data_IF_318168240332
#
_entry.id   IF_318168240332
#
_cell.length_a   1.000
_cell.length_b   1.000
_cell.length_c   1.000
_cell.angle_alpha   90.00
_cell.angle_beta   90.00
_cell.angle_gamma   90.00
#
_symmetry.space_group_name_H-M   'P 1'
#
loop_
_entity.id
_entity.type
_entity.pdbx_description
1 polymer ?
#
# COMPACT_ATOMS: atom_id res chain seq x y z
N UNK A 1 -25.75 8.58 -28.18
CA UNK A 1 -27.16 8.60 -28.42
C UNK A 1 -27.25 9.17 -26.63
N UNK A 2 -27.69 10.81 -26.88
CA UNK A 2 -27.80 11.96 -25.92
C UNK A 2 -28.61 11.99 -25.38
N UNK A 3 -29.42 11.88 -24.08
CA UNK A 3 -30.87 11.62 -23.75
C UNK A 3 -30.42 13.66 -23.21
N UNK A 4 -31.34 14.67 -24.07
CA UNK A 4 -32.21 16.03 -23.88
C UNK A 4 -32.71 16.01 -23.17
N UNK A 5 -32.79 15.53 -22.03
CA UNK A 5 -33.62 15.89 -20.43
C UNK A 5 -33.99 17.52 -21.05
N UNK A 6 -35.35 18.17 -20.98
CA UNK A 6 -35.99 19.17 -21.55
C UNK A 6 -35.28 20.24 -20.47
N UNK A 7 -35.00 21.39 -20.86
CA UNK A 7 -34.44 22.48 -19.51
C UNK A 7 -35.50 22.96 -19.10
N UNK A 8 -34.96 22.97 -17.94
CA UNK A 8 -35.50 23.90 -16.15
C UNK A 8 -34.67 24.89 -16.27
N UNK A 9 -35.10 25.82 -16.65
CA UNK A 9 -34.29 27.09 -16.67
C UNK A 9 -33.58 27.64 -15.87
N UNK A 10 -33.13 26.67 -14.35
CA UNK A 10 -32.22 26.77 -13.29
C UNK A 10 -31.61 26.55 -13.06
N UNK A 11 -30.83 25.90 -13.95
CA UNK A 11 -29.51 24.96 -13.65
C UNK A 11 -28.61 26.17 -13.12
N UNK A 12 -28.46 26.52 -12.07
CA UNK A 12 -27.19 26.76 -11.42
C UNK A 12 -26.15 26.04 -11.38
N UNK A 13 -25.48 25.99 -12.71
CA UNK A 13 -24.48 25.30 -12.77
C UNK A 13 -23.24 26.19 -12.01
N UNK A 14 -22.54 25.42 -11.34
CA UNK A 14 -21.24 26.05 -10.62
C UNK A 14 -20.40 25.10 -11.20
N UNK A 15 -19.11 25.75 -11.68
CA UNK A 15 -18.19 24.98 -12.87
C UNK A 15 -16.82 24.14 -11.40
N UNK A 16 -17.29 23.77 -10.18
CA UNK A 16 -16.34 23.08 -9.51
C UNK A 16 -15.48 22.25 -10.39
N UNK A 17 -15.81 21.27 -11.50
CA UNK A 17 -15.43 20.27 -11.71
C UNK A 17 -14.60 20.99 -13.06
N UNK A 18 -14.49 22.38 -13.32
CA UNK A 18 -13.46 22.18 -14.95
C UNK A 18 -12.74 23.46 -13.76
N UNK A 19 -13.10 23.95 -12.79
CA UNK A 19 -12.26 24.93 -11.89
C UNK A 19 -11.15 24.06 -11.27
N UNK A 20 -11.09 22.36 -10.44
CA UNK A 20 -11.03 21.87 -9.78
C UNK A 20 -9.29 21.18 -11.13
N UNK A 21 -10.28 20.95 -12.35
CA UNK A 21 -9.47 20.16 -13.82
C UNK A 21 -8.38 21.17 -14.17
N UNK A 22 -8.69 22.45 -14.05
CA UNK A 22 -8.08 23.37 -14.01
C UNK A 22 -6.76 23.88 -13.26
N UNK A 23 -7.24 24.35 -12.43
CA UNK A 23 -6.05 25.06 -11.13
C UNK A 23 -5.47 23.73 -10.69
N UNK A 24 -6.04 22.40 -10.07
CA UNK A 24 -5.40 21.66 -9.69
C UNK A 24 -4.79 20.50 -10.84
N UNK A 25 -4.96 20.49 -12.31
CA UNK A 25 -4.11 19.45 -13.03
C UNK A 25 -3.14 20.57 -13.37
N UNK A 26 -3.04 21.44 -13.38
CA UNK A 26 -1.59 22.80 -14.20
C UNK A 26 -0.69 22.37 -12.65
N UNK A 27 -1.21 22.67 -11.52
CA UNK A 27 -0.61 22.69 -10.32
C UNK A 27 0.09 21.34 -9.81
N UNK A 28 -0.78 20.19 -10.32
CA UNK A 28 0.03 18.68 -9.87
C UNK A 28 1.12 18.63 -11.34
N UNK A 29 0.81 19.20 -12.55
CA UNK A 29 1.83 18.71 -13.63
C UNK A 29 3.47 19.60 -12.97
N UNK A 30 2.96 20.96 -12.91
CA UNK A 30 4.05 21.73 -12.18
C UNK A 30 4.88 20.84 -11.27
N UNK A 31 4.24 19.99 -10.01
CA UNK A 31 5.17 19.75 -9.08
C UNK A 31 5.84 18.45 -9.55
N UNK A 32 5.31 17.93 -10.83
CA UNK A 32 6.33 16.67 -11.07
C UNK A 32 7.51 16.48 -11.30
N UNK A 33 8.71 17.16 -11.65
CA UNK A 33 9.15 17.27 -11.56
C UNK A 33 10.61 17.00 -10.42
N UNK A 34 9.50 17.25 -9.19
CA UNK A 34 9.62 17.11 -7.62
C UNK A 34 9.67 15.79 -7.21
N UNK A 35 7.99 15.42 -7.60
CA UNK A 35 7.05 14.11 -7.07
C UNK A 35 8.56 12.86 -7.64
N UNK A 36 8.92 13.27 -9.58
CA UNK A 36 10.10 12.06 -9.52
C UNK A 36 11.17 12.44 -9.88
N UNK A 37 12.06 13.34 -8.32
CA UNK A 37 13.00 13.33 -7.71
C UNK A 37 12.88 12.40 -6.41
N UNK A 38 11.84 12.57 -5.83
CA UNK A 38 11.15 11.98 -4.36
C UNK A 38 11.39 10.29 -4.58
N UNK A 39 10.41 10.35 -6.10
CA UNK A 39 10.29 8.58 -6.37
C UNK A 39 11.78 8.12 -6.38
N UNK A 40 13.05 8.57 -6.69
CA UNK A 40 13.91 8.19 -7.31
C UNK A 40 14.44 6.51 -6.19
N UNK A 41 14.71 6.99 -4.86
CA UNK A 41 14.65 5.75 -3.70
C UNK A 41 13.58 4.75 -4.60
N UNK A 42 12.39 4.77 -4.24
CA UNK A 42 11.29 3.91 -4.99
C UNK A 42 11.61 3.10 -5.97
N UNK A 43 11.90 4.06 -6.94
CA UNK A 43 12.25 3.37 -8.25
C UNK A 43 13.67 2.64 -8.69
N UNK A 44 14.48 3.25 -7.61
CA UNK A 44 15.68 2.46 -7.28
C UNK A 44 15.53 0.99 -6.70
N UNK A 45 15.09 0.77 -5.93
CA UNK A 45 14.89 -0.14 -4.77
C UNK A 45 13.70 -1.20 -5.54
N UNK A 46 12.80 -0.53 -5.99
CA UNK A 46 11.95 -1.25 -7.00
C UNK A 46 12.65 -2.00 -8.40
N UNK A 47 13.41 -1.41 -9.23
CA UNK A 47 14.23 -1.98 -10.27
C UNK A 47 15.20 -2.69 -9.57
N UNK A 48 15.62 -2.81 -8.95
CA UNK A 48 16.79 -3.74 -8.16
C UNK A 48 16.00 -5.13 -7.67
N UNK A 49 15.35 -5.08 -7.01
CA UNK A 49 13.72 -6.18 -6.19
C UNK A 49 13.76 -7.03 -7.83
N UNK A 50 13.11 -6.17 -8.78
CA UNK A 50 12.33 -6.80 -9.68
C UNK A 50 13.62 -7.28 -11.07
N UNK A 51 14.86 -6.86 -10.68
CA UNK A 51 16.07 -7.75 -11.48
C UNK A 51 16.19 -8.78 -10.78
N UNK A 52 16.19 -8.95 -9.56
CA UNK A 52 16.30 -9.97 -8.67
C UNK A 52 15.42 -10.96 -9.06
N UNK A 53 14.52 -10.53 -8.58
CA UNK A 53 13.23 -11.54 -8.87
C UNK A 53 13.14 -12.12 -10.46
N UNK A 54 13.15 -11.54 -11.59
CA UNK A 54 13.16 -12.01 -12.74
C UNK A 54 14.66 -12.82 -13.15
N UNK A 55 15.74 -12.65 -12.63
CA UNK A 55 17.08 -13.19 -12.65
C UNK A 55 16.39 -15.07 -11.98
N UNK A 56 15.98 -15.05 -10.93
CA UNK A 56 15.61 -16.56 -10.39
C UNK A 56 15.19 -17.27 -11.91
N UNK A 57 16.07 -17.98 -12.30
CA UNK A 57 15.36 -19.53 -12.97
C UNK A 57 13.80 -19.86 -11.97
N UNK A 58 12.66 -20.24 -13.16
CA UNK A 58 11.84 -20.99 -12.88
C UNK A 58 11.98 -21.86 -12.23
N UNK A 59 12.08 -22.99 -12.21
CA UNK A 59 12.73 -24.22 -11.09
C UNK A 59 12.92 -23.93 -10.15
N UNK A 60 13.87 -23.08 -9.88
CA UNK A 60 14.62 -22.52 -8.73
C UNK A 60 13.62 -21.68 -7.45
N UNK A 61 12.36 -21.05 -8.36
CA UNK A 61 11.56 -20.48 -7.62
C UNK A 61 10.48 -21.31 -7.21
N UNK A 62 10.27 -22.49 -7.86
CA UNK A 62 9.67 -23.19 -7.42
C UNK A 62 10.02 -23.93 -6.32
N UNK A 63 11.23 -24.33 -6.15
CA UNK A 63 12.16 -25.11 -5.16
C UNK A 63 11.80 -24.14 -3.78
N UNK A 64 12.37 -22.72 -3.60
CA UNK A 64 12.29 -21.84 -3.23
C UNK A 64 10.68 -21.77 -2.04
N UNK A 65 9.56 -21.59 -3.27
CA UNK A 65 8.52 -21.89 -2.77
C UNK A 65 7.61 -22.82 -2.15
N UNK A 66 8.00 -24.08 -2.57
CA UNK A 66 7.66 -25.29 -2.26
C UNK A 66 8.53 -25.27 -0.93
N UNK A 67 9.19 -25.35 -0.49
CA UNK A 67 10.20 -25.10 0.58
C UNK A 67 9.94 -24.58 2.12
N UNK A 68 9.09 -23.33 1.48
CA UNK A 68 8.29 -22.39 2.22
C UNK A 68 7.02 -22.79 2.44
N UNK A 69 6.69 -23.35 1.66
CA UNK A 69 4.94 -24.07 1.84
C UNK A 69 4.91 -25.50 2.54
N UNK A 70 5.65 -25.94 2.23
CA UNK A 70 5.77 -27.28 3.14
C UNK A 70 6.49 -27.06 4.57
N UNK A 71 7.42 -25.94 4.90
CA UNK A 71 7.77 -26.13 6.48
C UNK A 71 6.54 -25.56 6.97
N UNK A 72 5.80 -24.14 6.60
CA UNK A 72 4.78 -23.44 7.20
C UNK A 72 3.02 -24.68 7.04
N UNK A 73 2.62 -25.24 6.31
CA UNK A 73 1.29 -25.63 6.29
C UNK A 73 1.64 -26.86 6.04
N UNK A 74 3.44 -27.91 5.56
CA UNK A 74 3.04 -29.09 5.78
C UNK A 74 2.67 -29.51 4.22
N UNK A 75 2.66 -31.20 3.98
CA UNK A 75 2.74 -31.40 1.66
C UNK A 75 1.23 -31.06 1.85
N UNK A 76 0.14 -30.47 2.41
CA UNK A 76 -1.16 -30.34 1.44
C UNK A 76 -1.30 -29.09 0.78
N UNK A 77 -0.33 -28.41 1.73
CA UNK A 77 -0.36 -26.88 1.16
C UNK A 77 0.69 -26.66 0.42
N UNK A 78 1.50 -27.05 0.05
CA UNK A 78 2.87 -27.39 -0.68
C UNK A 78 2.34 -27.75 -2.12
N UNK A 79 1.65 -28.76 -2.32
CA UNK A 79 0.69 -29.15 -3.50
C UNK A 79 0.15 -27.91 -4.19
N UNK A 80 -0.63 -27.76 -3.39
CA UNK A 80 -1.11 -26.28 -3.45
C UNK A 80 -0.55 -25.29 -4.25
N UNK A 81 -0.14 -25.08 -3.45
CA UNK A 81 1.29 -24.02 -3.83
C UNK A 81 1.73 -24.42 -5.33
N UNK A 82 2.43 -25.34 -5.49
CA UNK A 82 2.87 -26.25 -6.86
C UNK A 82 1.92 -26.12 -8.11
N UNK A 83 0.48 -26.47 -8.13
CA UNK A 83 -0.44 -26.31 -8.54
C UNK A 83 -1.13 -24.93 -9.07
N UNK A 84 -0.91 -24.03 -8.28
CA UNK A 84 -0.42 -22.59 -8.27
C UNK A 84 0.21 -22.12 -9.37
N UNK A 85 1.63 -22.92 -9.12
CA UNK A 85 2.80 -22.11 -9.91
C UNK A 85 3.04 -22.29 -11.18
N UNK A 86 2.86 -23.48 -11.38
CA UNK A 86 2.56 -24.36 -12.65
C UNK A 86 1.47 -23.73 -13.95
N UNK A 87 0.22 -23.48 -12.58
CA UNK A 87 -1.19 -22.44 -13.53
C UNK A 87 -0.52 -20.86 -14.04
N UNK A 88 0.55 -20.39 -13.01
CA UNK A 88 0.74 -19.04 -13.53
C UNK A 88 1.54 -18.87 -14.54
N UNK A 89 2.36 -20.20 -14.31
CA UNK A 89 3.36 -20.42 -15.74
C UNK A 89 2.40 -20.51 -17.00
N UNK A 90 1.99 -21.39 -16.75
CA UNK A 90 1.36 -22.30 -17.87
C UNK A 90 0.19 -21.00 -18.87
N UNK A 91 0.04 -19.75 -17.83
CA UNK A 91 -0.78 -18.85 -18.03
C UNK A 91 0.29 -17.60 -18.92
N UNK A 92 1.48 -17.74 -19.15
CA UNK A 92 2.74 -16.60 -19.32
C UNK A 92 3.10 -15.02 -18.62
N UNK A 93 1.79 -15.62 -17.52
CA UNK A 93 2.47 -14.56 -16.25
C UNK A 93 3.14 -14.58 -15.29
N UNK A 94 4.48 -15.19 -15.43
CA UNK A 94 5.51 -15.52 -15.03
C UNK A 94 6.15 -14.31 -14.08
N UNK A 95 6.71 -13.60 -15.36
CA UNK A 95 7.49 -12.18 -15.34
C UNK A 95 6.50 -11.08 -14.45
N UNK A 96 5.04 -10.79 -14.65
CA UNK A 96 4.08 -10.00 -14.21
C UNK A 96 4.36 -10.11 -12.48
N UNK A 97 4.07 -11.89 -12.35
CA UNK A 97 4.06 -12.47 -11.07
C UNK A 97 5.17 -11.27 -10.42
N UNK A 98 6.20 -11.77 -10.67
CA UNK A 98 7.68 -11.47 -10.35
C UNK A 98 7.62 -9.94 -10.17
N UNK A 99 7.41 -9.50 -11.40
CA UNK A 99 7.39 -7.75 -10.69
C UNK A 99 6.79 -7.05 -9.99
N UNK A 100 5.37 -7.99 -9.35
CA UNK A 100 4.72 -7.76 -8.53
C UNK A 100 4.76 -7.91 -7.57
N UNK A 101 5.51 -9.19 -7.14
CA UNK A 101 6.54 -9.28 -5.70
C UNK A 101 7.28 -8.24 -5.74
N UNK A 102 8.16 -8.11 -6.34
CA UNK A 102 9.18 -6.89 -6.25
C UNK A 102 8.31 -5.83 -5.80
N UNK A 103 6.79 -5.17 -6.10
CA UNK A 103 6.25 -4.21 -6.15
C UNK A 103 5.46 -3.97 -4.83
N UNK A 104 5.94 -5.43 -4.39
CA UNK A 104 5.10 -5.34 -2.89
C UNK A 104 6.10 -5.45 -2.09
N UNK A 105 7.04 -6.46 -1.79
CA UNK A 105 8.49 -5.75 -1.58
C UNK A 105 9.20 -4.68 -1.20
N UNK A 106 8.79 -3.64 -2.13
CA UNK A 106 9.39 -2.23 -2.05
C UNK A 106 8.29 -1.67 -1.54
N UNK A 107 6.77 -1.72 -1.27
CA UNK A 107 6.13 -0.76 -0.40
C UNK A 107 6.09 -1.59 0.73
N UNK A 108 6.36 -3.06 1.02
CA UNK A 108 6.93 -3.23 2.83
C UNK A 108 7.82 -2.45 3.31
N UNK A 109 9.22 -2.56 2.49
CA UNK A 109 10.59 -1.70 2.67
C UNK A 109 9.88 -0.61 3.16
N UNK A 110 9.32 0.38 2.49
CA UNK A 110 9.38 1.64 2.82
C UNK A 110 8.19 1.83 4.04
N UNK A 111 7.34 1.02 3.54
CA UNK A 111 6.37 0.78 5.16
C UNK A 111 6.57 1.03 6.27
N UNK A 112 7.77 -0.08 6.75
CA UNK A 112 8.63 -0.53 7.40
C UNK A 112 9.54 1.02 7.91
N UNK A 113 10.42 1.79 7.16
CA UNK A 113 11.22 2.59 7.29
C UNK A 113 10.48 3.66 7.41
N UNK A 114 9.00 3.65 6.72
CA UNK A 114 8.03 5.26 7.32
C UNK A 114 7.13 4.87 8.64
N UNK A 115 6.71 4.05 8.44
CA UNK A 115 6.03 3.57 9.58
C UNK A 115 6.01 3.32 11.14
N UNK A 116 7.20 2.29 10.98
CA UNK A 116 7.55 2.10 12.42
C UNK A 116 8.25 3.08 13.19
N UNK A 117 9.07 3.94 12.55
CA UNK A 117 9.29 5.68 12.81
C UNK A 117 8.28 6.65 13.40
N UNK A 118 7.11 6.76 12.55
CA UNK A 118 6.24 7.45 13.19
C UNK A 118 4.93 6.82 13.80
N UNK A 119 5.21 5.56 14.10
CA UNK A 119 4.46 4.51 15.33
C UNK A 119 4.91 4.45 16.40
N UNK A 120 6.43 4.73 16.48
CA UNK A 120 7.13 4.95 17.60
C UNK A 120 7.04 6.60 18.37
N UNK A 121 6.41 7.33 17.06
CA UNK A 121 6.97 8.51 17.44
C UNK A 121 4.95 8.94 18.17
N UNK A 122 4.25 7.96 17.32
CA UNK A 122 2.99 7.87 18.08
C UNK A 122 2.62 7.49 19.43
N UNK A 123 3.34 6.85 19.96
CA UNK A 123 3.37 6.24 21.23
C UNK A 123 3.96 7.02 22.13
N UNK A 124 4.91 8.12 22.06
CA UNK A 124 5.50 8.44 22.47
C UNK A 124 5.02 9.74 23.12
N UNK A 125 4.06 10.60 21.57
CA UNK A 125 3.56 11.67 22.12
C UNK A 125 2.05 11.70 21.78
N UNK A 126 1.16 12.40 23.04
CA UNK A 126 -0.35 12.03 22.64
C UNK A 126 -0.48 13.29 21.64
N UNK A 127 0.09 14.17 21.61
CA UNK A 127 -0.32 15.27 20.52
C UNK A 127 -0.16 15.15 19.57
N UNK A 128 0.81 14.33 19.08
CA UNK A 128 1.63 13.98 17.61
C UNK A 128 0.38 12.99 17.52
N UNK A 129 -0.20 11.83 18.39
CA UNK A 129 -1.24 10.86 18.05
C UNK A 129 -2.45 11.46 17.61
N UNK A 130 -2.74 12.55 18.17
CA UNK A 130 -3.82 13.27 18.21
C UNK A 130 -3.95 13.81 16.51
N UNK A 131 -3.01 14.01 16.18
CA UNK A 131 -2.69 14.83 15.18
C UNK A 131 -2.87 13.45 13.97
N UNK A 132 -2.18 12.51 14.21
CA UNK A 132 -1.65 11.46 13.09
C UNK A 132 -3.30 11.02 12.88
N UNK A 133 -4.58 10.59 13.80
CA UNK A 133 -5.36 9.65 13.79
C UNK A 133 -6.56 10.32 12.84
N UNK A 134 -6.59 11.16 12.98
CA UNK A 134 -7.74 11.61 11.55
C UNK A 134 -6.83 11.50 10.15
N UNK A 135 -5.98 11.55 10.07
CA UNK A 135 -4.87 11.21 8.96
C UNK A 135 -5.12 10.17 8.08
N UNK A 136 -4.16 9.26 9.72
CA UNK A 136 -4.57 8.07 9.23
C UNK A 136 -5.86 6.78 8.75
N UNK A 137 -7.55 7.93 9.47
CA UNK A 137 -8.78 7.57 9.02
C UNK A 137 -9.11 7.89 7.46
N UNK A 138 -8.75 8.81 7.24
CA UNK A 138 -9.01 9.22 6.05
C UNK A 138 -8.09 8.60 4.89
N UNK A 139 -6.75 7.74 5.02
CA UNK A 139 -5.89 7.16 4.22
C UNK A 139 -6.88 5.94 4.45
N UNK A 140 -7.80 5.49 5.08
CA UNK A 140 -8.10 3.77 5.14
C UNK A 140 -9.59 4.22 4.85
N UNK A 141 -10.18 5.15 4.88
CA UNK A 141 -11.86 5.39 4.17
C UNK A 141 -11.74 5.81 2.92
N UNK A 142 -11.09 5.95 2.27
CA UNK A 142 -11.07 6.76 0.97
C UNK A 142 -10.49 5.66 0.37
N UNK A 143 -11.04 4.63 -1.04
CA UNK A 143 -10.86 3.49 -1.26
C UNK A 143 -9.41 4.08 -2.22
N UNK A 144 -8.78 3.06 -2.65
CA UNK A 144 -7.10 2.87 -2.70
C UNK A 144 -7.17 3.49 -4.19
N UNK A 145 -7.87 3.50 -5.25
CA UNK A 145 -7.94 3.70 -6.50
C UNK A 145 -8.01 5.34 -6.27
N UNK A 146 -8.98 5.85 -5.57
CA UNK A 146 -9.18 7.12 -5.58
C UNK A 146 -7.69 7.71 -5.49
N UNK A 147 -6.62 7.29 -4.46
CA UNK A 147 -5.80 7.78 -4.41
C UNK A 147 -4.59 7.88 -5.95
N UNK A 148 -4.57 6.91 -6.90
CA UNK A 148 -4.04 6.41 -7.70
C UNK A 148 -4.00 7.30 -8.76
N UNK A 149 -5.27 8.02 -9.31
CA UNK A 149 -5.39 8.87 -10.13
C UNK A 149 -4.38 10.59 -9.78
N UNK A 150 -4.48 10.68 -8.76
CA UNK A 150 -3.42 11.89 -8.42
C UNK A 150 -1.83 11.77 -7.95
N UNK A 151 -1.81 10.66 -7.89
CA UNK A 151 -0.67 9.33 -7.62
C UNK A 151 0.15 9.35 -9.30
N UNK A 152 -0.78 8.87 -10.13
CA UNK A 152 -0.19 8.82 -11.26
C UNK A 152 -0.36 9.88 -12.09
N UNK A 153 -0.86 11.02 -11.82
CA UNK A 153 -0.76 12.68 -12.34
C UNK A 153 0.90 13.15 -11.73
N UNK A 154 1.12 12.73 -10.64
CA UNK A 154 2.32 13.93 -10.48
C UNK A 154 3.43 12.69 -10.37
N UNK A 155 3.52 11.73 -10.26
CA UNK A 155 4.73 10.64 -10.47
C UNK A 155 4.81 10.04 -12.15
N UNK A 156 4.07 9.93 -13.21
CA UNK A 156 3.78 9.55 -14.07
C UNK A 156 3.26 8.22 -14.06
N UNK A 157 3.09 7.60 -15.43
CA UNK A 157 2.46 6.29 -16.11
C UNK A 157 4.14 5.61 -15.68
N UNK A 158 3.21 4.27 -14.83
CA UNK A 158 4.42 3.15 -14.54
C UNK A 158 4.29 2.17 -13.57
N UNK A 159 4.99 1.51 -12.80
CA UNK A 159 5.34 0.71 -11.34
C UNK A 159 5.22 1.61 -10.63
N UNK A 160 5.92 2.73 -10.32
CA UNK A 160 5.91 3.58 -9.28
C UNK A 160 4.71 3.81 -8.28
N UNK A 161 3.57 4.30 -9.05
CA UNK A 161 2.32 5.07 -9.20
C UNK A 161 2.01 4.09 -7.89
N UNK A 162 1.83 2.59 -8.65
CA UNK A 162 1.21 1.71 -7.97
C UNK A 162 1.92 1.16 -6.36
N UNK A 163 3.01 1.38 -6.67
CA UNK A 163 4.01 1.45 -5.15
C UNK A 163 3.42 2.27 -3.86
N UNK A 164 3.54 3.25 -5.00
CA UNK A 164 3.32 4.41 -3.84
C UNK A 164 2.11 4.46 -3.27
N UNK A 165 0.83 4.20 -4.01
CA UNK A 165 -0.85 4.10 -3.34
C UNK A 165 -1.10 2.86 -2.68
N UNK A 166 0.32 1.49 -2.76
CA UNK A 166 -0.06 0.67 -1.97
C UNK A 166 0.59 0.92 -0.90
N UNK A 167 2.10 2.16 -0.32
CA UNK A 167 2.74 2.43 0.49
C UNK A 167 1.28 3.64 1.33
N UNK A 168 0.74 4.63 0.48
CA UNK A 168 -0.34 5.26 1.15
C UNK A 168 -1.47 4.41 2.24
N UNK A 169 -1.97 3.08 1.55
CA UNK A 169 -3.37 2.34 2.10
C UNK A 169 -2.42 1.52 2.88
N UNK A 170 -1.01 1.28 2.84
CA UNK A 170 -0.20 -0.06 4.05
C UNK A 170 -0.07 0.37 5.25
N UNK A 171 0.45 2.31 5.17
CA UNK A 171 1.33 2.76 6.37
C UNK A 171 0.37 2.76 7.54
N UNK A 172 -1.19 3.18 7.61
CA UNK A 172 -1.86 3.31 8.59
C UNK A 172 -1.56 2.10 9.41
N UNK A 173 -2.32 0.79 9.00
CA UNK A 173 -2.26 -0.30 10.12
C UNK A 173 -0.67 -0.24 10.53
N UNK A 174 0.60 -0.43 9.44
CA UNK A 174 1.67 -0.36 10.59
C UNK A 174 2.07 0.45 11.84
N UNK A 175 1.33 1.72 11.40
CA UNK A 175 1.64 3.04 12.39
C UNK A 175 0.79 2.78 13.81
N UNK A 176 -0.12 2.40 13.46
CA UNK A 176 -1.76 1.91 14.57
C UNK A 176 -0.47 0.88 15.33
N UNK A 177 -0.36 -0.28 14.75
CA UNK A 177 0.10 -1.15 15.65
C UNK A 177 1.45 -1.21 16.40
N UNK A 178 2.63 -0.20 15.31
CA UNK A 178 3.35 -0.35 16.15
C UNK A 178 3.25 0.92 17.66
N UNK A 179 2.37 1.73 17.50
CA UNK A 179 1.92 2.73 18.26
C UNK A 179 1.36 1.76 19.75
N UNK A 180 0.54 0.88 19.09
CA UNK A 180 -0.65 -0.15 20.20
C UNK A 180 1.09 -1.07 20.46
N UNK A 181 1.49 -1.49 20.09
CA UNK A 181 2.50 -2.69 20.65
C UNK A 181 3.88 -2.11 21.92
N UNK A 182 3.93 -0.69 21.16
CA UNK A 182 5.17 0.57 22.19
C UNK A 182 4.31 0.15 23.25
N UNK A 183 2.82 0.87 23.87
CA UNK A 183 2.43 1.37 24.74
C UNK A 183 2.54 0.28 26.03
N UNK A 184 2.90 0.46 27.05
CA UNK A 184 2.81 -0.51 28.16
C UNK A 184 0.97 -0.84 28.30
N UNK A 185 0.70 -1.99 28.15
CA UNK A 185 -0.79 -2.93 28.48
C UNK A 185 -0.73 -2.38 30.09
N UNK A 186 -1.49 -1.56 30.14
CA UNK A 186 -1.87 -1.09 32.20
C UNK A 186 -2.58 -2.59 32.83
N UNK A 187 -1.28 -2.99 33.63
CA UNK A 187 -1.67 -4.55 33.76
C UNK A 187 -2.73 -4.16 35.34
N UNK A 188 -3.85 -3.37 35.60
CA UNK A 188 -4.91 -2.92 35.68
C UNK A 188 -5.56 -4.15 35.99
N UNK A 189 -5.80 -4.40 34.44
CA UNK A 189 -7.06 -5.55 34.09
C UNK A 189 -6.60 -6.57 34.49
N UNK A 190 -4.90 -6.92 34.09
CA UNK A 190 -4.69 -8.89 34.70
C UNK A 190 -5.14 -8.83 35.78
N UNK A 191 -5.40 -7.93 37.04
CA UNK A 191 -5.50 -8.05 38.82
C UNK A 191 -6.52 -8.14 38.54
N UNK A 192 -7.72 -7.73 38.23
CA UNK A 192 -9.68 -8.26 38.43
C UNK A 192 -9.81 -9.73 38.43
N UNK A 193 -9.14 -10.47 38.05
CA UNK A 193 -9.35 -11.69 37.70
C UNK A 193 -8.53 -13.10 38.35
N UNK A 194 -7.39 -12.19 39.12
CA UNK A 194 -6.98 -13.10 40.18
C UNK A 194 -7.45 -13.05 41.51
N UNK A 195 -8.58 -12.13 41.99
CA UNK A 195 -9.14 -11.97 43.38
C UNK A 195 -10.25 -12.55 43.46
N UNK A 196 -10.85 -13.83 42.42
CA UNK A 196 -12.07 -14.41 42.94
C UNK A 196 -11.73 -16.05 43.11
N UNK A 197 -10.78 -16.50 44.01
CA UNK A 197 -10.75 -18.01 44.54
C UNK A 197 -10.71 -17.66 46.08
N UNK A 198 -10.89 -17.26 46.30
CA UNK A 198 -11.56 -17.95 48.16
C UNK A 198 -13.00 -18.03 48.56
#
# INVERSE_FOLDING_TARGET
>A
MSLKLAPSDYEIYIPIAEWIEKNIKEWLFTQRPLFKKLSAPIDSVLNGLDTLFNIIPFPLAILIFLYFAFKTNGFKFAILTLIGLIFIDLVDLWSESMTTLAMIFTAVIFCILIGIPLGILSSRSRTFEAIMRPILDVMQTIPSFVYLIPVVMLFGIGLTPGVVATIIFALPPIIRLTNLGIRPVSYTHLRAHETVDY
#
